data_IF_178929528843
#
_entry.id   IF_178929528843
#
_cell.length_a   1.000
_cell.length_b   1.000
_cell.length_c   1.000
_cell.angle_alpha   90.00
_cell.angle_beta   90.00
_cell.angle_gamma   90.00
#
_symmetry.space_group_name_H-M   'P 1'
#
loop_
_entity.id
_entity.type
_entity.pdbx_description
1 polymer ?
#
# COMPACT_ATOMS: atom_id res chain seq x y z
N UNK A 1 -17.66 13.61 4.81
CA UNK A 1 -16.65 13.12 3.68
C UNK A 1 -15.66 12.15 4.41
N UNK A 2 -15.33 10.84 3.93
CA UNK A 2 -14.54 9.79 4.24
C UNK A 2 -13.74 9.06 3.40
N UNK A 3 -12.76 8.69 3.88
CA UNK A 3 -12.02 7.69 2.77
C UNK A 3 -11.66 6.31 3.17
N UNK A 4 -12.69 5.25 2.63
CA UNK A 4 -12.21 4.31 3.06
C UNK A 4 -11.52 3.07 2.17
N UNK A 5 -10.57 2.25 2.51
CA UNK A 5 -10.48 1.19 2.20
C UNK A 5 -11.03 0.06 1.73
N UNK A 6 -11.92 -0.05 0.57
CA UNK A 6 -12.49 -0.98 0.26
C UNK A 6 -12.31 -2.37 0.20
N UNK A 7 -11.23 -2.39 -0.88
CA UNK A 7 -10.40 -3.64 -1.07
C UNK A 7 -9.15 -3.38 -1.31
N UNK A 8 -7.83 -4.15 -0.44
CA UNK A 8 -6.97 -3.79 0.08
C UNK A 8 -5.90 -4.28 -0.89
N UNK A 9 -4.75 -4.16 -1.32
CA UNK A 9 -3.60 -4.95 -2.60
C UNK A 9 -3.65 -6.38 -2.17
N UNK A 10 -3.85 -6.83 -3.35
CA UNK A 10 -3.75 -8.47 -3.30
C UNK A 10 -2.97 -8.88 -3.26
N UNK A 11 -1.61 -8.37 -3.57
CA UNK A 11 0.30 -9.10 -3.62
C UNK A 11 1.10 -8.05 -3.18
N UNK A 12 2.08 -8.83 -2.65
CA UNK A 12 3.08 -8.33 -2.07
C UNK A 12 3.74 -7.03 -3.20
N UNK A 13 4.31 -5.78 -2.29
CA UNK A 13 4.91 -4.96 -3.44
C UNK A 13 6.03 -5.29 -3.65
N UNK A 14 6.47 -6.40 -3.65
CA UNK A 14 8.60 -7.09 -3.80
C UNK A 14 7.69 -8.39 -3.22
N UNK A 15 8.30 -9.47 -4.17
CA UNK A 15 8.30 -11.03 -3.93
C UNK A 15 9.29 -11.22 -2.40
N UNK A 16 8.82 -12.61 -2.29
CA UNK A 16 9.61 -12.92 -1.21
C UNK A 16 11.17 -13.32 -1.34
N UNK A 17 11.21 -13.86 -2.58
CA UNK A 17 12.56 -14.50 -2.68
C UNK A 17 13.96 -12.95 -3.49
N UNK A 18 12.87 -12.24 -3.27
CA UNK A 18 13.46 -10.77 -3.99
C UNK A 18 13.84 -10.24 -2.34
N UNK A 19 12.50 -10.24 -1.38
CA UNK A 19 13.27 -9.56 -0.08
C UNK A 19 14.36 -10.42 0.60
N UNK A 20 14.50 -12.01 0.36
CA UNK A 20 15.02 -12.70 1.17
C UNK A 20 16.60 -12.66 0.41
N UNK A 21 17.13 -12.16 -0.58
CA UNK A 21 18.06 -12.30 -1.08
C UNK A 21 18.53 -10.59 -0.50
N UNK A 22 17.55 -9.66 -0.18
CA UNK A 22 18.10 -8.29 0.30
C UNK A 22 18.86 -8.64 1.70
N UNK A 23 17.91 -9.31 2.44
CA UNK A 23 18.01 -9.56 3.28
C UNK A 23 19.33 -10.47 4.34
N UNK A 24 20.08 -10.93 3.07
CA UNK A 24 20.76 -12.31 3.01
C UNK A 24 20.41 -13.72 3.79
N UNK A 25 19.24 -14.32 3.70
CA UNK A 25 18.26 -14.94 4.46
C UNK A 25 17.86 -16.01 3.32
N UNK A 26 18.69 -17.38 3.47
CA UNK A 26 18.46 -18.36 3.02
C UNK A 26 17.65 -19.57 3.28
N UNK A 27 17.38 -19.42 4.69
CA UNK A 27 16.52 -20.65 5.29
C UNK A 27 15.02 -19.90 5.03
N UNK A 28 14.22 -21.06 5.66
CA UNK A 28 12.25 -20.86 5.56
C UNK A 28 10.90 -20.52 6.41
N UNK A 29 12.82 -20.51 7.42
CA UNK A 29 11.67 -20.65 8.95
C UNK A 29 11.20 -18.87 9.04
N UNK A 30 11.74 -18.08 8.49
CA UNK A 30 11.22 -16.73 8.39
C UNK A 30 10.30 -15.89 7.76
N UNK A 31 10.30 -17.34 6.52
CA UNK A 31 9.01 -16.31 5.79
C UNK A 31 7.99 -15.95 5.74
N UNK A 32 6.95 -16.46 7.27
CA UNK A 32 5.86 -15.69 7.68
C UNK A 32 6.43 -14.78 7.76
N UNK A 33 7.49 -14.06 8.87
CA UNK A 33 8.12 -13.02 9.52
C UNK A 33 8.71 -12.03 7.99
N UNK A 34 8.69 -11.79 6.87
CA UNK A 34 9.81 -11.73 6.18
C UNK A 34 8.40 -11.09 4.99
N UNK A 35 7.30 -12.09 5.08
CA UNK A 35 5.80 -11.26 4.37
C UNK A 35 5.02 -10.57 5.14
N UNK A 36 5.02 -10.78 6.46
CA UNK A 36 4.38 -10.05 7.20
C UNK A 36 5.46 -8.12 7.30
N UNK A 37 6.39 -8.35 7.51
CA UNK A 37 7.32 -6.80 7.53
C UNK A 37 7.44 -5.72 6.03
N UNK A 38 6.98 -7.53 4.58
CA UNK A 38 6.91 -6.31 3.81
C UNK A 38 5.84 -5.79 3.87
N UNK A 39 4.83 -6.40 4.12
CA UNK A 39 3.06 -5.80 4.19
C UNK A 39 3.22 -4.65 4.83
N UNK A 40 4.03 -4.07 6.34
CA UNK A 40 3.85 -3.23 7.12
C UNK A 40 4.58 -2.16 6.53
N UNK A 41 6.09 -2.36 5.89
CA UNK A 41 6.79 -1.39 4.97
C UNK A 41 5.95 -0.93 3.75
N UNK A 42 5.06 -1.68 3.94
CA UNK A 42 4.58 -1.11 2.12
C UNK A 42 3.42 -0.15 3.00
N UNK A 43 2.52 -0.68 3.87
CA UNK A 43 1.78 0.42 4.41
C UNK A 43 2.67 1.90 4.77
N UNK A 44 3.37 1.66 5.76
CA UNK A 44 4.70 3.04 5.91
C UNK A 44 5.26 3.58 4.72
N UNK A 45 5.36 2.84 3.43
CA UNK A 45 6.07 3.98 2.59
C UNK A 45 4.60 4.21 1.49
N UNK A 46 3.60 3.84 1.36
CA UNK A 46 2.43 4.44 1.49
C UNK A 46 1.69 5.89 2.44
N UNK A 47 1.75 5.79 3.45
CA UNK A 47 1.49 6.52 4.40
C UNK A 47 2.42 8.02 4.02
N UNK A 48 4.07 7.70 3.74
CA UNK A 48 5.00 8.70 3.77
C UNK A 48 4.87 9.04 2.38
N UNK A 49 4.77 8.70 1.23
CA UNK A 49 4.33 8.95 -0.15
C UNK A 49 2.98 9.70 -0.80
N UNK A 50 1.91 9.32 0.03
CA UNK A 50 0.79 9.87 0.02
C UNK A 50 -0.21 8.88 -0.93
N UNK A 51 0.70 7.79 -1.32
CA UNK A 51 0.12 7.66 -2.59
C UNK A 51 -0.14 5.72 -2.53
N UNK A 52 -0.92 4.90 -3.19
CA UNK A 52 -0.83 3.42 -3.38
C UNK A 52 0.49 3.53 -3.97
N UNK A 53 0.95 2.14 -3.88
CA UNK A 53 1.88 1.79 -4.11
C UNK A 53 1.87 0.39 -4.85
N UNK A 54 1.03 -0.33 -4.86
CA UNK A 54 -0.16 -1.63 -5.13
C UNK A 54 -1.47 -1.36 -5.50
N UNK A 55 -1.97 -2.10 -6.60
CA UNK A 55 -3.25 -1.86 -7.15
C UNK A 55 -4.78 -2.07 -6.25
N UNK A 56 -5.08 -1.12 -5.57
CA UNK A 56 -6.17 -1.10 -4.58
C UNK A 56 -7.61 -0.72 -4.87
N UNK A 57 -8.75 -1.08 -4.48
CA UNK A 57 -9.52 -0.25 -4.44
C UNK A 57 -10.50 0.99 -2.88
N UNK A 58 -10.34 2.24 -3.71
CA UNK A 58 -10.74 3.05 -2.44
C UNK A 58 -12.10 3.09 -2.37
N UNK A 59 -13.33 3.55 -1.93
CA UNK A 59 -14.41 3.83 -1.72
C UNK A 59 -14.25 5.13 -0.90
N UNK A 60 -14.39 6.91 -1.61
CA UNK A 60 -14.37 8.02 -1.11
C UNK A 60 -15.89 8.24 -1.31
N UNK A 61 -16.43 8.57 0.01
CA UNK A 61 -17.95 9.16 0.42
C UNK A 61 -18.03 10.62 0.55
N UNK A 62 -18.59 10.94 -0.51
CA UNK A 62 -18.29 12.74 -0.05
C UNK A 62 -20.45 13.18 0.56
N UNK A 63 -20.37 14.10 0.92
CA UNK A 63 -21.99 14.13 1.60
C UNK A 63 -22.83 15.18 0.78
N UNK A 64 -22.04 15.67 0.02
CA UNK A 64 -22.99 16.54 -1.54
C UNK A 64 -21.98 16.64 -2.80
N UNK A 65 -22.67 16.67 -3.50
CA UNK A 65 -21.30 16.87 -5.04
C UNK A 65 -20.97 18.58 -5.24
N UNK A 66 -20.28 18.83 -4.56
CA UNK A 66 -19.69 20.28 -4.52
C UNK A 66 -20.15 21.11 -6.22
N UNK A 67 -20.48 21.91 -5.99
CA UNK A 67 -20.17 22.17 -7.73
C UNK A 67 -18.98 22.69 -8.08
N UNK A 68 -18.05 22.73 -7.75
CA UNK A 68 -16.69 22.87 -8.30
C UNK A 68 -15.90 21.79 -7.66
N UNK A 69 -14.97 20.86 -8.23
CA UNK A 69 -14.26 20.08 -7.72
C UNK A 69 -12.96 20.88 -7.80
N UNK A 70 -12.09 21.59 -7.27
CA UNK A 70 -10.60 22.05 -7.14
C UNK A 70 -9.52 20.84 -7.58
N UNK A 71 -9.51 20.94 -8.59
CA UNK A 71 -7.94 20.07 -8.75
C UNK A 71 -6.88 20.72 -7.99
N UNK A 72 -6.03 20.51 -7.14
CA UNK A 72 -4.94 20.46 -6.92
C UNK A 72 -3.64 20.40 -7.60
N UNK A 73 -3.10 21.40 -8.63
CA UNK A 73 -1.87 20.74 -9.42
C UNK A 73 -0.77 20.27 -8.92
N UNK A 74 -0.55 18.54 -9.23
CA UNK A 74 0.51 18.66 -8.52
C UNK A 74 1.86 19.23 -8.95
N UNK A 75 2.87 19.51 -7.94
CA UNK A 75 4.57 19.92 -7.95
C UNK A 75 4.84 19.08 -8.49
#
# INVERSE_FOLDING_TARGET
MALLLHTAAAGLAVSLEEAKVHLRVIAASEDTLITSLIGSATLEAEHLMGRAVMPQKWLLTLDDFTPSVELRRPR
#
